data_IF_536826610919
#
_entry.id   IF_536826610919
#
_cell.length_a   1.000
_cell.length_b   1.000
_cell.length_c   1.000
_cell.angle_alpha   90.00
_cell.angle_beta   90.00
_cell.angle_gamma   90.00
#
_symmetry.space_group_name_H-M   'P 1'
#
loop_
_entity.id
_entity.type
_entity.pdbx_description
1 polymer ?
#
# COMPACT_ATOMS: atom_id res chain seq x y z
N UNK A 1 -42.94 3.50 -18.30
CA UNK A 1 -42.07 2.39 -17.51
C UNK A 1 -40.92 2.02 -18.20
N UNK A 2 -39.75 2.52 -17.69
CA UNK A 2 -38.54 2.50 -18.88
C UNK A 2 -37.55 1.26 -17.31
N UNK A 3 -37.53 -0.14 -17.59
CA UNK A 3 -36.55 -0.80 -16.64
C UNK A 3 -35.09 -0.37 -17.16
N UNK A 4 -34.16 -0.20 -16.61
CA UNK A 4 -33.21 0.23 -16.19
C UNK A 4 -32.47 -0.94 -15.38
N UNK A 5 -31.72 -1.86 -15.87
CA UNK A 5 -30.97 -2.83 -15.51
C UNK A 5 -29.81 -2.38 -15.19
N UNK A 6 -29.63 -2.35 -14.15
CA UNK A 6 -28.27 -1.88 -13.08
C UNK A 6 -27.40 -3.24 -13.58
N UNK A 7 -26.57 -3.22 -14.19
CA UNK A 7 -25.57 -4.32 -14.63
C UNK A 7 -23.98 -3.74 -13.70
N UNK A 8 -24.07 -4.95 -12.81
CA UNK A 8 -22.47 -4.56 -11.99
C UNK A 8 -21.37 -3.72 -12.47
N UNK A 9 -21.00 -3.44 -11.88
CA UNK A 9 -20.44 -2.28 -12.05
C UNK A 9 -18.94 -3.48 -11.62
N UNK A 10 -18.09 -3.63 -12.58
CA UNK A 10 -16.30 -3.89 -12.07
C UNK A 10 -15.73 -3.23 -11.56
N UNK A 11 -15.22 -3.27 -10.22
CA UNK A 11 -14.50 -2.16 -9.57
C UNK A 11 -13.06 -2.94 -10.67
N UNK A 12 -12.47 -2.17 -11.30
CA UNK A 12 -11.48 -2.24 -11.90
C UNK A 12 -10.30 -1.15 -10.99
N UNK A 13 -9.96 -1.49 -10.24
CA UNK A 13 -8.95 -0.98 -9.02
C UNK A 13 -8.29 -1.17 -10.48
N UNK A 14 -7.54 0.27 -10.18
CA UNK A 14 -6.29 0.22 -11.36
C UNK A 14 -4.95 -0.43 -10.79
N UNK A 15 -4.02 -1.17 -10.78
CA UNK A 15 -2.83 -1.54 -10.77
C UNK A 15 -1.72 -0.34 -10.59
N UNK A 16 -1.52 -0.22 -9.54
CA UNK A 16 -0.46 0.38 -8.96
C UNK A 16 0.70 0.16 -9.20
N UNK A 17 1.44 1.07 -10.49
CA UNK A 17 2.48 1.01 -11.42
C UNK A 17 3.50 1.32 -10.06
N UNK A 18 4.12 1.20 -9.39
CA UNK A 18 5.07 1.67 -8.49
C UNK A 18 6.60 1.92 -9.45
N UNK A 19 6.26 3.06 -10.24
CA UNK A 19 8.31 2.85 -11.21
C UNK A 19 9.17 3.92 -10.18
N UNK A 20 9.67 2.49 -9.84
CA UNK A 20 11.27 3.29 -9.33
C UNK A 20 11.53 4.17 -10.23
N UNK A 21 11.89 5.07 -9.87
CA UNK A 21 13.44 6.53 -10.70
C UNK A 21 14.68 6.05 -10.11
N UNK A 22 15.27 4.36 -10.93
CA UNK A 22 16.37 4.53 -10.78
C UNK A 22 17.43 5.54 -11.47
N UNK A 23 17.85 6.39 -10.73
CA UNK A 23 18.34 7.48 -10.93
C UNK A 23 19.69 6.52 -12.10
N UNK A 24 19.57 6.71 -13.28
CA UNK A 24 20.49 6.21 -14.39
C UNK A 24 22.09 7.34 -13.72
N UNK A 25 22.97 6.46 -13.89
CA UNK A 25 24.26 7.32 -14.03
C UNK A 25 24.38 8.18 -15.59
N UNK A 26 24.11 9.22 -15.78
CA UNK A 26 24.62 9.67 -16.95
C UNK A 26 26.18 10.12 -17.14
N UNK A 27 26.71 9.40 -17.66
CA UNK A 27 28.27 9.98 -17.77
C UNK A 27 28.56 11.12 -19.16
N UNK A 28 29.40 12.04 -18.73
CA UNK A 28 29.79 12.74 -19.79
C UNK A 28 30.92 13.81 -19.07
N UNK A 29 31.78 13.53 -18.96
CA UNK A 29 33.26 14.56 -19.16
C UNK A 29 33.03 16.21 -18.96
N UNK A 30 33.84 16.33 -18.22
CA UNK A 30 35.60 16.97 -18.50
C UNK A 30 36.14 17.53 -17.78
N UNK A 31 37.70 17.17 -18.13
CA UNK A 31 38.85 17.91 -16.98
C UNK A 31 38.74 19.07 -16.47
N UNK A 32 40.21 19.26 -15.70
CA UNK A 32 41.19 19.79 -15.48
C UNK A 32 41.99 19.61 -14.16
N UNK A 33 43.24 18.79 -14.31
CA UNK A 33 44.47 19.77 -14.13
C UNK A 33 44.68 20.11 -12.24
N UNK A 34 45.38 19.63 -11.23
CA UNK A 34 46.37 20.43 -11.25
C UNK A 34 47.07 19.19 -9.74
N UNK A 35 47.86 19.10 -9.71
CA UNK A 35 48.99 17.96 -8.81
C UNK A 35 49.56 18.58 -7.44
N UNK A 36 49.78 17.41 -6.92
CA UNK A 36 51.34 17.45 -5.86
C UNK A 36 50.23 16.31 -5.07
N UNK A 37 51.75 15.55 -4.00
CA UNK A 37 53.24 15.15 -4.42
C UNK A 37 52.94 14.13 -3.09
N UNK A 38 53.86 12.99 -3.38
CA UNK A 38 54.21 12.49 -2.61
C UNK A 38 54.03 11.66 -1.35
N UNK A 39 53.78 9.90 -1.23
CA UNK A 39 54.96 9.14 -0.42
C UNK A 39 54.45 7.71 -0.20
N UNK A 40 54.81 6.80 -0.82
CA UNK A 40 55.26 5.38 -0.19
C UNK A 40 54.57 4.63 0.74
N UNK A 41 54.18 3.49 0.19
CA UNK A 41 54.21 2.71 1.49
C UNK A 41 53.14 1.03 1.25
N UNK A 42 54.00 0.54 0.83
CA UNK A 42 53.82 -1.03 0.70
C UNK A 42 53.16 -2.34 0.68
N UNK A 43 52.89 -3.39 0.08
CA UNK A 43 52.63 -4.32 0.24
C UNK A 43 52.98 -5.10 1.16
N UNK A 44 51.64 -5.91 1.78
CA UNK A 44 51.46 -7.41 1.68
C UNK A 44 49.97 -7.76 2.63
N UNK A 45 49.01 -8.60 1.72
CA UNK A 45 48.84 -10.07 2.03
C UNK A 45 48.13 -10.44 2.87
N UNK A 46 47.09 -11.10 2.18
CA UNK A 46 46.63 -12.09 3.55
C UNK A 46 45.58 -12.62 4.04
N UNK A 47 44.35 -12.94 3.60
CA UNK A 47 43.51 -13.97 4.72
C UNK A 47 42.66 -14.00 5.87
N UNK A 48 41.48 -13.91 5.85
CA UNK A 48 41.10 -15.14 6.46
C UNK A 48 39.50 -14.61 7.66
N UNK A 49 38.57 -14.78 6.83
CA UNK A 49 37.04 -14.93 7.25
C UNK A 49 37.23 -15.55 9.09
N UNK A 50 35.96 -14.74 9.39
CA UNK A 50 34.92 -15.43 9.82
C UNK A 50 33.47 -14.65 9.92
N UNK A 51 32.86 -15.52 9.48
CA UNK A 51 31.41 -15.44 9.12
C UNK A 51 30.87 -15.45 10.90
N UNK A 52 30.50 -14.08 10.67
CA UNK A 52 28.98 -13.93 12.08
C UNK A 52 28.07 -13.92 11.87
N UNK A 53 27.05 -15.27 11.24
CA UNK A 53 25.96 -14.97 10.62
C UNK A 53 24.57 -14.37 12.02
N UNK A 54 24.25 -13.64 12.28
CA UNK A 54 22.95 -13.22 12.21
C UNK A 54 22.41 -13.98 13.85
N UNK A 55 22.40 -12.91 14.75
CA UNK A 55 20.52 -12.57 15.24
C UNK A 55 20.20 -11.13 15.25
N UNK A 56 19.93 -10.80 14.57
CA UNK A 56 18.84 -9.34 14.46
C UNK A 56 17.31 -10.06 14.55
N UNK A 57 17.38 -10.32 16.51
CA UNK A 57 15.73 -10.22 16.54
C UNK A 57 15.24 -8.67 16.10
N UNK A 58 14.35 -8.80 14.79
CA UNK A 58 13.28 -7.99 14.43
C UNK A 58 12.93 -7.97 15.95
N UNK A 59 13.01 -7.47 16.97
CA UNK A 59 11.48 -6.38 17.56
C UNK A 59 11.03 -6.17 16.72
N UNK A 60 9.75 -6.97 16.56
CA UNK A 60 8.42 -6.52 16.13
C UNK A 60 8.15 -5.21 17.28
N UNK A 61 8.65 -3.78 16.54
CA UNK A 61 8.16 -2.53 16.99
C UNK A 61 6.58 -2.55 16.58
N UNK A 62 5.67 -3.09 17.92
CA UNK A 62 4.33 -3.17 17.77
C UNK A 62 3.49 -1.20 17.52
N UNK A 63 4.32 -1.01 16.73
CA UNK A 63 4.04 0.47 16.31
C UNK A 63 4.60 0.77 14.98
N UNK A 64 4.12 1.63 14.03
CA UNK A 64 4.03 2.47 12.79
C UNK A 64 4.91 2.98 12.98
N UNK A 65 5.71 1.92 11.83
CA UNK A 65 7.12 2.39 11.24
C UNK A 65 7.41 3.63 10.66
N UNK A 66 8.65 3.82 10.31
CA UNK A 66 8.94 5.15 9.34
C UNK A 66 8.29 4.95 8.03
N UNK A 67 8.83 3.74 7.32
CA UNK A 67 8.57 2.82 6.34
C UNK A 67 6.92 2.98 5.60
N UNK A 68 5.97 2.82 7.04
CA UNK A 68 4.77 2.44 7.33
C UNK A 68 4.16 4.19 6.71
N UNK A 69 4.77 5.61 7.76
CA UNK A 69 4.54 6.20 7.30
C UNK A 69 4.62 6.78 6.02
N UNK A 70 5.93 6.43 5.43
CA UNK A 70 6.02 6.46 4.05
C UNK A 70 5.26 6.04 3.25
N UNK A 71 4.49 5.11 3.14
CA UNK A 71 3.44 3.77 2.53
C UNK A 71 1.80 4.60 2.80
N UNK A 72 2.00 5.34 3.42
CA UNK A 72 0.65 6.02 3.59
C UNK A 72 0.66 7.67 3.31
N UNK A 73 1.90 7.89 3.49
CA UNK A 73 2.13 9.09 1.89
C UNK A 73 1.82 8.98 1.00
N UNK A 74 2.43 8.19 -0.21
CA UNK A 74 2.36 7.51 -1.11
C UNK A 74 1.11 7.23 -1.00
N UNK A 75 0.49 6.79 -0.12
CA UNK A 75 -1.37 6.33 -0.62
C UNK A 75 -1.63 7.55 -0.55
N UNK A 76 -1.95 8.54 0.35
CA UNK A 76 -2.74 9.72 0.68
C UNK A 76 -2.46 10.11 -0.79
N UNK A 77 -0.90 10.70 -1.21
CA UNK A 77 -1.22 11.05 -3.14
C UNK A 77 -1.71 10.68 -3.95
N UNK A 78 -2.47 10.06 -3.64
CA UNK A 78 -3.59 9.39 -4.64
C UNK A 78 -4.72 9.54 -4.81
N UNK A 79 -5.25 10.02 -3.16
CA UNK A 79 -6.42 10.41 -3.00
C UNK A 79 -7.31 11.67 -3.42
N UNK A 80 -6.53 12.56 -4.43
CA UNK A 80 -7.14 13.74 -5.46
C UNK A 80 -7.15 12.26 -6.90
N UNK A 81 -7.14 11.65 -7.18
CA UNK A 81 -7.24 10.96 -8.66
C UNK A 81 -8.45 10.00 -8.24
N UNK A 82 -8.13 9.37 -7.05
CA UNK A 82 -9.65 8.39 -6.33
C UNK A 82 -10.92 9.22 -6.60
N UNK A 83 -10.87 10.66 -5.64
CA UNK A 83 -12.14 11.36 -5.56
C UNK A 83 -12.35 12.01 -7.02
N UNK A 84 -11.31 11.90 -8.04
CA UNK A 84 -11.85 12.34 -9.08
C UNK A 84 -12.63 11.24 -10.05
N UNK A 85 -12.12 10.12 -10.01
CA UNK A 85 -12.11 8.67 -10.35
C UNK A 85 -13.63 8.30 -9.74
N UNK A 86 -14.07 8.41 -9.00
CA UNK A 86 -15.15 7.86 -8.33
C UNK A 86 -16.36 9.40 -7.68
N UNK A 87 -16.15 10.54 -8.58
CA UNK A 87 -16.64 11.64 -8.69
C UNK A 87 -18.39 11.00 -8.67
N UNK A 88 -19.17 11.63 -7.64
CA UNK A 88 -20.82 11.67 -7.78
C UNK A 88 -20.73 10.36 -7.00
N UNK A 89 -20.11 9.39 -6.80
CA UNK A 89 -20.45 7.96 -6.12
C UNK A 89 -19.94 8.56 -4.43
N UNK A 90 -18.73 9.09 -4.64
CA UNK A 90 -18.36 9.20 -2.83
C UNK A 90 -18.16 11.20 -2.84
N UNK A 91 -18.89 11.02 -2.14
CA UNK A 91 -18.50 12.88 -1.35
C UNK A 91 -17.32 12.95 -0.89
N UNK A 92 -16.90 11.46 -0.33
CA UNK A 92 -15.61 11.82 0.47
C UNK A 92 -14.37 10.84 0.37
N UNK A 93 -13.45 10.61 -0.01
CA UNK A 93 -12.06 9.77 0.40
C UNK A 93 -11.08 10.07 0.72
N UNK A 94 -10.47 9.44 2.06
CA UNK A 94 -9.49 9.54 2.58
C UNK A 94 -8.72 8.41 2.94
N UNK A 95 -7.43 8.62 3.31
CA UNK A 95 -6.45 7.52 3.87
C UNK A 95 -5.87 7.93 4.82
N UNK A 96 -5.89 7.07 6.01
CA UNK A 96 -4.94 7.29 7.41
C UNK A 96 -4.20 6.70 7.84
N UNK A 97 -3.45 7.05 9.03
CA UNK A 97 -2.47 5.67 9.52
C UNK A 97 -3.41 5.46 11.00
N UNK A 98 -3.67 4.20 10.73
CA UNK A 98 -4.18 3.71 11.86
C UNK A 98 -3.05 2.66 12.77
N UNK A 99 -3.49 2.15 13.77
CA UNK A 99 -2.75 1.60 14.72
C UNK A 99 -2.15 0.11 14.40
N UNK A 100 -0.98 -0.08 14.23
CA UNK A 100 -0.35 -1.70 14.09
C UNK A 100 -0.16 -2.04 12.82
N UNK A 101 0.26 -0.97 11.86
CA UNK A 101 0.12 -1.37 10.54
C UNK A 101 -0.53 -1.28 9.76
N UNK A 102 -1.83 -0.52 10.23
CA UNK A 102 -3.08 -0.77 9.84
C UNK A 102 -3.69 0.74 8.69
N UNK A 103 -3.70 0.43 7.51
CA UNK A 103 -3.92 1.73 6.35
C UNK A 103 -5.71 1.42 6.64
N UNK A 104 -5.87 3.09 6.99
CA UNK A 104 -7.60 3.35 6.79
C UNK A 104 -7.84 3.69 5.76
N UNK A 105 -8.44 3.01 4.78
CA UNK A 105 -9.63 3.50 4.13
C UNK A 105 -11.08 4.48 4.40
N UNK A 106 -11.14 5.68 4.35
CA UNK A 106 -12.54 5.59 4.37
C UNK A 106 -13.22 6.80 3.01
N UNK A 107 -14.26 5.71 2.94
CA UNK A 107 -15.34 6.42 1.98
C UNK A 107 -16.51 6.75 2.25
N UNK A 108 -17.28 8.20 2.32
CA UNK A 108 -18.24 8.96 2.33
C UNK A 108 -19.34 9.08 1.32
N UNK A 109 -20.32 8.40 1.18
CA UNK A 109 -21.07 7.94 0.37
C UNK A 109 -21.74 9.71 -0.12
N UNK A 110 -22.07 10.05 -1.68
CA UNK A 110 -22.19 11.34 -1.77
C UNK A 110 -24.28 10.86 -1.40
N UNK A 111 -24.72 10.45 -1.92
CA UNK A 111 -25.97 9.86 -1.23
C UNK A 111 -26.24 8.51 -0.90
N UNK A 112 -27.44 8.02 0.37
CA UNK A 112 -27.47 6.84 0.66
C UNK A 112 -27.74 6.17 0.34
N UNK A 113 -27.06 4.93 -0.05
CA UNK A 113 -28.00 3.39 -0.36
C UNK A 113 -29.10 3.53 -0.53
N UNK A 114 -29.61 3.26 -2.08
CA UNK A 114 -30.68 3.02 -2.12
C UNK A 114 -31.64 1.53 -1.42
N UNK A 115 -30.21 0.57 -1.04
CA UNK A 115 -30.90 -0.24 -0.53
C UNK A 115 -30.03 -0.92 0.72
N UNK A 116 -30.16 -1.69 1.56
CA UNK A 116 -29.19 -1.89 2.60
C UNK A 116 -28.15 -2.47 1.90
N UNK A 117 -26.94 -2.34 2.19
CA UNK A 117 -25.35 -3.21 2.27
C UNK A 117 -25.24 -4.05 2.55
N UNK A 118 -25.47 -5.43 1.28
CA UNK A 118 -25.17 -6.65 1.94
C UNK A 118 -23.72 -6.98 2.21
N UNK A 119 -23.54 -6.50 3.41
CA UNK A 119 -22.23 -6.63 3.91
C UNK A 119 -21.46 -8.23 3.47
N UNK A 120 -22.37 -9.33 3.74
CA UNK A 120 -21.64 -10.71 3.79
C UNK A 120 -21.24 -10.90 2.18
N UNK A 121 -21.98 -10.16 1.35
CA UNK A 121 -21.75 -10.14 -0.02
C UNK A 121 -20.32 -9.00 -0.34
N UNK A 122 -20.12 -8.78 0.11
CA UNK A 122 -19.21 -7.59 0.02
C UNK A 122 -17.85 -7.41 0.35
N UNK A 123 -17.73 -8.06 2.09
CA UNK A 123 -16.46 -8.17 2.02
C UNK A 123 -15.56 -9.43 1.31
N UNK A 124 -16.08 -10.52 1.11
CA UNK A 124 -15.18 -11.23 0.21
C UNK A 124 -14.58 -10.70 -0.98
N UNK A 125 -15.27 -9.60 -1.71
CA UNK A 125 -14.97 -8.79 -3.09
C UNK A 125 -14.28 -7.91 -2.78
N UNK A 126 -14.29 -7.37 -1.67
CA UNK A 126 -13.18 -6.35 -1.24
C UNK A 126 -11.89 -7.14 -0.79
N UNK A 127 -12.10 -8.41 -0.48
CA UNK A 127 -10.77 -8.97 0.29
C UNK A 127 -9.84 -9.33 -1.23
N UNK A 128 -10.77 -9.63 -2.41
CA UNK A 128 -10.28 -10.16 -3.49
C UNK A 128 -9.58 -9.09 -4.23
N UNK A 129 -10.11 -7.67 -4.12
CA UNK A 129 -9.78 -6.48 -4.52
C UNK A 129 -8.89 -5.85 -4.32
N UNK A 130 -8.30 -6.16 -2.67
CA UNK A 130 -7.56 -5.46 -1.76
C UNK A 130 -6.00 -6.81 -1.56
N UNK A 131 -6.00 -7.75 -2.01
CA UNK A 131 -5.19 -8.53 -2.11
C UNK A 131 -3.65 -8.06 -2.80
N UNK A 132 -4.15 -8.09 -4.05
CA UNK A 132 -2.26 -6.99 -4.76
C UNK A 132 -1.83 -6.39 -4.08
N UNK A 133 -2.89 -5.19 -3.16
CA UNK A 133 -2.21 -3.80 -2.07
C UNK A 133 -1.64 -4.41 -0.92
N UNK A 134 -2.39 -5.36 -0.11
CA UNK A 134 -1.42 -6.38 1.12
C UNK A 134 -0.32 -7.24 0.20
N UNK A 135 -0.56 -7.97 -0.44
CA UNK A 135 0.75 -8.80 -0.96
C UNK A 135 1.70 -7.65 -1.59
N UNK A 136 1.48 -6.24 -1.71
CA UNK A 136 2.66 -5.61 -2.08
C UNK A 136 3.18 -4.87 -1.22
N UNK A 137 2.36 -4.30 0.01
CA UNK A 137 2.80 -4.12 1.11
C UNK A 137 3.48 -5.00 1.88
N UNK A 138 3.20 -6.23 1.94
CA UNK A 138 3.89 -7.58 2.93
C UNK A 138 5.23 -7.69 2.63
N UNK A 139 5.50 -7.10 1.82
CA UNK A 139 7.22 -7.04 1.27
C UNK A 139 7.37 -6.26 2.21
N UNK A 140 7.13 -5.12 2.36
CA UNK A 140 8.11 -3.96 3.22
C UNK A 140 7.52 -3.64 5.00
N UNK A 141 6.33 -3.97 4.67
CA UNK A 141 5.32 -4.27 6.23
C UNK A 141 4.91 -5.22 6.26
N UNK A 142 5.72 -6.34 6.97
CA UNK A 142 5.38 -7.83 7.35
C UNK A 142 3.67 -8.23 8.01
N UNK A 143 3.19 -7.23 8.73
CA UNK A 143 1.87 -7.65 9.34
C UNK A 143 0.66 -6.30 9.14
N UNK A 144 1.39 -5.79 7.62
CA UNK A 144 0.07 -4.84 7.18
C UNK A 144 -1.36 -5.12 7.18
N UNK A 145 -1.94 -4.01 7.60
CA UNK A 145 -3.62 -4.29 7.88
C UNK A 145 -4.31 -3.37 6.78
N UNK A 146 -5.79 -3.94 6.27
CA UNK A 146 -6.33 -2.84 5.21
C UNK A 146 -7.56 -2.62 6.18
N UNK A 147 -8.03 -1.38 6.99
CA UNK A 147 -9.14 -1.36 7.39
C UNK A 147 -10.27 -0.10 6.39
N UNK A 148 -11.16 -0.56 5.85
CA UNK A 148 -12.26 0.14 4.99
C UNK A 148 -13.38 0.10 6.19
N UNK A 149 -13.78 1.68 5.84
CA UNK A 149 -14.93 2.50 6.20
C UNK A 149 -15.94 2.87 5.53
N UNK A 150 -17.18 2.66 5.23
CA UNK A 150 -17.94 3.22 4.67
C UNK A 150 -19.18 3.89 5.42
N UNK A 151 -19.08 5.42 5.11
CA UNK A 151 -20.29 5.78 5.59
C UNK A 151 -21.02 6.68 4.73
N UNK A 152 -22.31 6.51 5.63
CA UNK A 152 -23.51 7.58 4.79
C UNK A 152 -23.26 8.93 4.28
N UNK A 153 -24.11 9.83 3.82
CA UNK A 153 -23.53 10.99 3.90
C UNK A 153 -23.93 12.00 5.33
N UNK A 154 -24.80 11.34 6.22
CA UNK A 154 -24.57 11.79 7.41
C UNK A 154 -23.28 11.48 8.46
N UNK A 155 -22.60 10.67 7.95
CA UNK A 155 -21.49 10.16 8.67
C UNK A 155 -21.50 8.99 9.58
N UNK A 156 -22.40 8.60 9.55
CA UNK A 156 -22.80 7.36 10.01
C UNK A 156 -22.33 6.19 9.44
N UNK A 157 -21.51 4.97 10.12
CA UNK A 157 -21.13 4.04 9.72
C UNK A 157 -21.79 3.20 9.17
N UNK A 158 -21.89 2.74 7.97
CA UNK A 158 -22.42 1.27 7.23
C UNK A 158 -21.23 0.29 7.32
N UNK A 159 -20.09 0.30 6.93
CA UNK A 159 -19.27 -1.08 7.18
C UNK A 159 -18.26 -0.53 7.72
N UNK A 160 -17.55 -1.28 8.51
CA UNK A 160 -16.49 -1.13 9.08
C UNK A 160 -15.15 -2.56 9.06
N UNK A 161 -14.07 -2.84 8.35
CA UNK A 161 -13.76 -4.35 7.93
C UNK A 161 -12.25 -4.19 8.31
N UNK A 162 -11.31 -4.84 8.87
CA UNK A 162 -10.62 -4.73 9.06
C UNK A 162 -10.06 -6.27 7.97
N UNK A 163 -9.39 -6.13 7.16
CA UNK A 163 -9.00 -7.06 6.24
C UNK A 163 -7.23 -7.47 6.53
N UNK A 164 -7.01 -8.57 6.92
CA UNK A 164 -5.18 -8.82 7.19
C UNK A 164 -4.81 -9.58 6.06
N UNK A 165 -3.51 -10.26 6.47
CA UNK A 165 -3.01 -11.57 4.69
C UNK A 165 -4.04 -12.51 5.15
N UNK A 166 -4.54 -13.13 6.32
CA UNK A 166 -4.85 -14.44 6.45
C UNK A 166 -6.25 -14.31 5.47
N UNK A 167 -6.73 -13.22 6.00
CA UNK A 167 -8.15 -13.09 5.17
C UNK A 167 -8.23 -13.13 3.65
N UNK A 168 -7.03 -12.71 2.95
CA UNK A 168 -6.61 -12.99 1.81
C UNK A 168 -6.02 -13.80 1.39
N UNK A 169 -5.15 -14.94 2.25
CA UNK A 169 -4.99 -16.07 1.84
C UNK A 169 -5.85 -17.16 1.82
N UNK A 170 -6.68 -16.98 2.56
CA UNK A 170 -8.03 -17.73 2.92
C UNK A 170 -9.21 -18.01 1.85
N UNK A 171 -9.11 -17.03 0.99
CA UNK A 171 -9.88 -16.92 -0.18
C UNK A 171 -9.41 -17.86 -2.09
N UNK A 172 -8.22 -18.06 -1.80
CA UNK A 172 -7.77 -18.77 -2.28
C UNK A 172 -8.02 -20.21 -2.26
N UNK A 173 -8.35 -21.05 -0.94
CA UNK A 173 -8.72 -22.18 -0.93
C UNK A 173 -9.88 -22.35 -1.81
N UNK A 174 -10.87 -21.46 -1.70
CA UNK A 174 -12.18 -21.67 -2.14
C UNK A 174 -12.61 -21.99 -3.74
N UNK A 175 -11.49 -22.12 -4.81
CA UNK A 175 -11.41 -21.17 -5.85
C UNK A 175 -10.85 -22.83 -6.48
N UNK A 176 -10.65 -23.83 -5.91
CA UNK A 176 -10.12 -25.20 -6.20
C UNK A 176 -11.58 -26.27 -6.95
#
# INVERSE_FOLDING_TARGET
MKKVKVGMVCFLMGALVLSGCGKANTSSSSASTAASTSSQSQEESSESSTSEQVEKTAESEAGNSKQFKLMIEGAQSQVPSLKKQYEGMYSDISITEGEDSTIVYTYTFAQAPAAEVDVEALKPTLIKGLKPVIDGAKIVIPDVKIQVIFLNPDKTELINFVITQEDTDSIESDTE
#
